data_IF_185961501365
#
_entry.id   IF_185961501365
#
_cell.length_a   1.000
_cell.length_b   1.000
_cell.length_c   1.000
_cell.angle_alpha   90.00
_cell.angle_beta   90.00
_cell.angle_gamma   90.00
#
_symmetry.space_group_name_H-M   'P 1'
#
loop_
_entity.id
_entity.type
_entity.pdbx_description
1 polymer ?
#
# COMPACT_ATOMS: atom_id res chain seq x y z
N UNK A 1 19.61 -59.67 -5.38
CA UNK A 1 18.19 -60.44 -5.33
C UNK A 1 17.39 -59.43 -3.85
N UNK A 2 16.52 -58.93 -3.91
CA UNK A 2 15.40 -58.88 -2.91
C UNK A 2 14.32 -58.13 -3.12
N UNK A 3 13.27 -58.33 -3.55
CA UNK A 3 12.18 -57.75 -3.38
C UNK A 3 11.52 -56.98 -2.26
N UNK A 4 11.25 -56.27 -2.37
CA UNK A 4 9.84 -55.35 -1.24
C UNK A 4 8.87 -54.85 -2.40
N UNK A 5 7.59 -55.52 -2.46
CA UNK A 5 6.33 -55.05 -2.84
C UNK A 5 5.47 -55.43 -1.85
N UNK A 6 4.98 -53.87 -1.43
CA UNK A 6 4.03 -54.06 -0.35
C UNK A 6 3.72 -52.56 0.25
N UNK A 7 2.52 -51.78 -0.14
CA UNK A 7 1.71 -52.11 -0.47
C UNK A 7 0.51 -51.25 -0.79
N UNK A 8 -0.35 -51.37 -2.03
CA UNK A 8 -1.64 -49.97 -2.01
C UNK A 8 -2.43 -50.16 -1.41
N UNK A 9 -2.92 -49.69 -0.20
CA UNK A 9 -3.97 -49.30 0.30
C UNK A 9 -4.64 -47.55 -0.29
N UNK A 10 -5.58 -48.26 -1.06
CA UNK A 10 -6.78 -47.26 -1.71
C UNK A 10 -8.07 -47.54 -0.96
N UNK A 11 -7.88 -46.31 0.06
CA UNK A 11 -9.79 -46.14 0.37
C UNK A 11 -9.47 -44.55 0.11
N UNK A 12 -10.50 -44.08 -1.20
CA UNK A 12 -11.99 -44.46 -0.97
C UNK A 12 -12.61 -43.45 0.35
N UNK A 13 -12.79 -42.34 -0.27
CA UNK A 13 -13.97 -41.23 0.15
C UNK A 13 -13.62 -39.62 -0.21
N UNK A 14 -14.43 -39.41 -1.12
CA UNK A 14 -15.23 -38.17 -1.10
C UNK A 14 -15.36 -37.06 -0.32
N UNK A 15 -14.11 -36.00 -0.62
CA UNK A 15 -14.48 -34.67 0.23
C UNK A 15 -13.41 -33.66 0.01
N UNK A 16 -13.75 -32.61 -1.41
CA UNK A 16 -13.48 -32.18 -1.33
C UNK A 16 -14.02 -30.64 -0.74
N UNK A 17 -13.38 -30.36 0.59
CA UNK A 17 -13.63 -29.10 1.32
C UNK A 17 -12.34 -28.22 0.72
N UNK A 18 -12.88 -27.46 -0.10
CA UNK A 18 -12.26 -26.17 -0.53
C UNK A 18 -12.95 -25.53 0.75
N UNK A 19 -12.08 -25.49 2.02
CA UNK A 19 -12.86 -24.67 2.78
C UNK A 19 -11.83 -23.18 2.30
N UNK A 20 -12.73 -22.73 1.97
CA UNK A 20 -12.57 -20.60 1.34
C UNK A 20 -13.12 -19.97 2.69
N UNK A 21 -12.07 -19.83 3.34
CA UNK A 21 -12.05 -19.06 4.31
C UNK A 21 -12.31 -17.15 3.77
N UNK A 22 -14.01 -17.66 3.10
CA UNK A 22 -14.17 -16.33 3.60
C UNK A 22 -14.65 -15.23 4.45
N UNK A 23 -13.30 -14.65 4.74
CA UNK A 23 -13.51 -13.27 5.87
C UNK A 23 -14.09 -11.92 5.33
N UNK A 24 -15.44 -12.54 5.05
CA UNK A 24 -16.38 -11.30 4.92
C UNK A 24 -16.21 -9.85 6.06
N UNK A 25 -15.90 -9.04 5.77
CA UNK A 25 -15.87 -7.39 5.94
C UNK A 25 -17.14 -7.18 6.29
N UNK A 26 -17.13 -6.89 7.89
CA UNK A 26 -18.33 -6.03 8.50
C UNK A 26 -17.67 -5.41 9.46
N UNK A 27 -17.16 -4.21 9.44
CA UNK A 27 -17.61 -3.53 10.85
C UNK A 27 -17.64 -1.90 9.40
N UNK A 28 -18.71 -1.84 9.32
CA UNK A 28 -19.21 -0.26 9.45
C UNK A 28 -20.10 0.04 10.62
N UNK A 29 -19.53 0.81 11.48
CA UNK A 29 -19.49 1.64 12.34
C UNK A 29 -19.70 2.89 11.93
N UNK A 30 -20.92 3.90 12.14
CA UNK A 30 -20.30 5.31 12.58
C UNK A 30 -20.30 5.79 13.59
N UNK A 31 -18.54 6.36 13.79
CA UNK A 31 -18.44 7.09 14.62
C UNK A 31 -16.71 6.51 15.10
N UNK A 32 -16.05 7.69 14.53
CA UNK A 32 -14.64 7.91 14.99
C UNK A 32 -14.20 9.14 14.23
N UNK A 33 -14.24 10.02 13.84
CA UNK A 33 -14.10 10.78 12.98
C UNK A 33 -12.91 11.69 13.53
N UNK A 34 -12.01 11.68 15.01
CA UNK A 34 -10.85 12.09 15.11
C UNK A 34 -9.74 10.53 15.32
N UNK A 35 -10.49 9.69 15.20
CA UNK A 35 -9.38 8.36 15.56
C UNK A 35 -8.82 7.82 14.17
N UNK A 36 -9.86 8.16 12.94
CA UNK A 36 -9.34 8.22 11.99
C UNK A 36 -8.35 8.88 11.38
N UNK A 37 -8.38 10.18 11.85
CA UNK A 37 -7.31 10.84 11.74
C UNK A 37 -6.05 10.40 12.52
N UNK A 38 -5.66 10.15 13.51
CA UNK A 38 -4.84 9.53 13.97
C UNK A 38 -4.21 8.54 13.39
N UNK A 39 -5.17 7.25 12.96
CA UNK A 39 -4.54 6.39 11.99
C UNK A 39 -4.51 6.64 10.60
N UNK A 40 -4.79 7.71 9.73
CA UNK A 40 -4.59 8.56 8.77
C UNK A 40 -3.20 8.86 8.85
N UNK A 41 -2.77 9.50 9.76
CA UNK A 41 -1.59 10.41 10.50
C UNK A 41 -0.21 9.40 10.25
N UNK A 42 -0.79 8.21 11.34
CA UNK A 42 0.57 7.14 11.36
C UNK A 42 0.66 6.73 9.63
N UNK A 43 -0.64 5.97 9.22
CA UNK A 43 -0.48 5.66 7.74
C UNK A 43 0.29 6.70 6.63
N UNK A 44 0.01 7.58 6.61
CA UNK A 44 0.89 8.54 5.79
C UNK A 44 2.70 8.83 6.15
N UNK A 45 2.96 8.48 7.28
CA UNK A 45 4.54 8.21 7.29
C UNK A 45 5.00 7.06 7.14
N UNK A 46 4.44 6.35 7.37
CA UNK A 46 4.48 4.77 6.32
C UNK A 46 4.53 4.63 4.86
N UNK A 47 3.14 5.33 4.60
CA UNK A 47 3.19 5.22 2.88
C UNK A 47 3.93 6.08 2.50
N UNK A 48 4.35 7.23 3.01
CA UNK A 48 4.90 8.04 2.18
C UNK A 48 6.82 7.76 2.49
N UNK A 49 6.93 6.71 3.36
CA UNK A 49 8.33 5.89 3.20
C UNK A 49 8.43 5.18 2.13
N UNK A 50 7.56 4.57 2.23
CA UNK A 50 7.34 3.59 0.81
C UNK A 50 7.66 4.30 -0.66
N UNK A 51 7.06 5.42 -0.64
CA UNK A 51 6.98 6.46 -1.79
C UNK A 51 8.27 6.66 -2.05
N UNK A 52 8.93 7.36 -1.12
CA UNK A 52 10.24 8.05 -1.03
C UNK A 52 10.95 6.61 -1.28
N UNK A 53 11.64 5.99 -0.81
CA UNK A 53 12.01 4.19 -1.44
C UNK A 53 11.81 4.22 -2.57
N UNK A 54 10.53 3.95 -2.96
CA UNK A 54 9.73 3.61 -4.69
C UNK A 54 10.75 5.19 -5.67
N UNK A 55 10.55 6.43 -4.80
CA UNK A 55 10.90 7.18 -6.22
C UNK A 55 12.10 6.87 -6.29
N UNK A 56 12.83 6.78 -5.33
CA UNK A 56 14.56 6.87 -5.42
C UNK A 56 14.81 5.60 -6.62
N UNK A 57 13.93 4.73 -6.09
CA UNK A 57 14.61 3.25 -6.47
C UNK A 57 14.14 3.49 -8.34
N UNK A 58 12.92 3.80 -8.44
CA UNK A 58 12.36 4.48 -9.83
C UNK A 58 13.83 5.46 -10.52
N UNK A 59 13.97 6.55 -9.91
CA UNK A 59 15.54 6.94 -10.58
C UNK A 59 16.74 6.86 -10.56
N UNK A 60 16.79 5.47 -10.11
CA UNK A 60 17.88 4.06 -10.15
C UNK A 60 19.05 5.43 -9.39
N UNK A 61 18.63 6.09 -8.08
CA UNK A 61 19.49 6.61 -7.12
C UNK A 61 19.27 6.07 -5.39
N UNK A 62 20.74 6.13 -4.68
CA UNK A 62 20.18 5.92 -4.06
C UNK A 62 20.13 7.50 -2.27
N UNK A 63 19.10 7.89 -2.01
CA UNK A 63 18.78 9.17 -1.76
C UNK A 63 20.02 8.91 -0.06
N UNK A 64 20.41 9.97 -0.12
CA UNK A 64 21.02 10.36 1.34
C UNK A 64 19.73 10.69 2.34
N UNK A 65 20.33 10.42 3.77
CA UNK A 65 19.50 10.29 4.80
C UNK A 65 18.45 11.67 4.85
N UNK A 66 19.54 12.41 4.62
CA UNK A 66 18.72 14.09 4.75
C UNK A 66 17.73 14.38 3.60
N UNK A 67 17.86 14.13 2.36
CA UNK A 67 17.29 13.45 1.45
C UNK A 67 15.84 12.59 1.21
N UNK A 68 16.14 11.47 1.53
CA UNK A 68 15.29 10.59 2.32
C UNK A 68 13.92 11.06 3.44
N UNK A 69 14.21 11.78 4.37
CA UNK A 69 13.60 12.77 5.16
C UNK A 69 12.82 14.01 4.89
N UNK A 70 13.56 14.74 4.35
CA UNK A 70 12.27 16.19 3.58
C UNK A 70 11.99 15.13 2.01
N UNK A 71 11.77 13.94 1.71
CA UNK A 71 10.66 13.76 0.71
C UNK A 71 9.56 13.00 1.60
N UNK A 72 9.84 12.36 2.45
CA UNK A 72 8.72 11.78 3.66
C UNK A 72 8.44 13.19 4.48
N UNK A 73 8.95 13.73 4.75
CA UNK A 73 8.51 15.25 5.55
C UNK A 73 7.16 16.03 4.08
N UNK A 74 7.90 15.88 2.94
CA UNK A 74 7.09 16.56 1.77
C UNK A 74 5.84 15.44 1.60
N UNK A 75 5.75 14.79 1.31
CA UNK A 75 4.77 14.16 1.16
C UNK A 75 3.85 13.92 2.17
N UNK A 76 4.24 13.98 3.53
CA UNK A 76 3.28 14.11 4.58
C UNK A 76 3.03 15.46 4.78
N UNK A 77 3.11 16.62 4.58
CA UNK A 77 3.01 17.94 4.63
C UNK A 77 1.69 17.98 3.57
N UNK A 78 1.85 17.28 2.41
CA UNK A 78 1.24 17.35 1.32
C UNK A 78 -0.42 16.70 1.71
N UNK A 79 -0.10 15.09 2.24
CA UNK A 79 -1.29 14.56 2.63
C UNK A 79 -2.00 15.21 3.89
N UNK A 80 -1.26 15.52 5.04
CA UNK A 80 -1.95 15.77 6.06
C UNK A 80 -1.96 17.31 6.17
N UNK A 81 -1.25 18.44 5.47
CA UNK A 81 -1.92 19.81 5.76
C UNK A 81 -2.48 20.10 4.66
N UNK A 82 -2.10 19.84 3.12
CA UNK A 82 -2.66 19.90 1.80
C UNK A 82 -3.45 19.36 1.14
N UNK A 83 -3.90 18.08 1.42
CA UNK A 83 -5.10 17.42 0.94
C UNK A 83 -6.64 17.46 1.65
N UNK A 84 -6.41 18.10 3.06
CA UNK A 84 -7.80 17.99 3.51
C UNK A 84 -8.04 16.78 4.33
N UNK A 85 -8.63 16.68 5.36
CA UNK A 85 -9.11 15.24 6.02
C UNK A 85 -10.12 14.43 5.32
N UNK A 86 -11.01 15.06 4.34
CA UNK A 86 -11.92 14.23 3.64
C UNK A 86 -11.19 13.00 2.83
N UNK A 87 -9.89 13.77 1.58
CA UNK A 87 -9.31 12.89 1.16
C UNK A 87 -7.72 12.48 1.50
N UNK A 88 -7.51 12.68 2.95
CA UNK A 88 -6.39 11.79 3.33
C UNK A 88 -6.20 10.46 3.02
N UNK A 89 -7.34 9.92 3.51
CA UNK A 89 -7.32 8.16 3.41
C UNK A 89 -7.53 7.60 2.10
N UNK A 90 -8.37 8.66 1.23
CA UNK A 90 -7.85 8.05 -0.16
C UNK A 90 -6.56 8.55 -0.87
N UNK A 91 -6.19 9.65 -0.70
CA UNK A 91 -4.97 9.83 -0.74
C UNK A 91 -3.73 8.65 -0.67
N UNK A 92 -3.63 8.43 0.85
CA UNK A 92 -2.76 7.30 1.84
C UNK A 92 -3.04 5.90 1.07
N UNK A 93 -4.45 5.28 0.83
CA UNK A 93 -4.56 4.28 0.09
C UNK A 93 -4.42 4.03 -1.45
N UNK A 94 -4.16 5.61 -2.37
CA UNK A 94 -3.82 5.52 -3.63
C UNK A 94 -1.96 5.29 -3.53
N UNK A 95 -1.72 5.98 -2.88
CA UNK A 95 -0.02 5.87 -3.09
C UNK A 95 0.44 4.33 -2.53
N UNK A 96 -0.66 3.81 -1.50
CA UNK A 96 -0.36 2.66 -1.02
C UNK A 96 -0.31 1.67 -2.52
N UNK A 97 -1.42 1.83 -3.40
CA UNK A 97 -1.65 1.13 -4.48
C UNK A 97 -0.02 1.29 -5.42
N UNK A 98 0.34 2.85 -5.55
CA UNK A 98 1.21 3.12 -6.63
C UNK A 98 2.34 2.77 -5.86
N UNK A 99 2.33 2.40 -5.25
CA UNK A 99 4.10 2.06 -4.80
C UNK A 99 4.41 0.32 -4.95
N UNK A 100 3.97 -0.41 -5.22
CA UNK A 100 3.58 -1.82 -5.35
C UNK A 100 3.71 -1.95 -6.75
N UNK A 101 3.41 -1.08 -8.03
CA UNK A 101 4.07 -1.21 -9.31
C UNK A 101 5.12 -0.73 -10.17
N UNK A 102 4.79 -0.85 -11.07
CA UNK A 102 6.48 -1.51 -11.92
C UNK A 102 6.74 0.70 -12.01
N UNK A 103 8.36 1.21 -12.32
CA UNK A 103 8.40 2.85 -12.23
C UNK A 103 7.58 3.23 -13.42
N UNK A 104 7.18 2.61 -14.24
CA UNK A 104 6.78 3.59 -15.30
C UNK A 104 4.85 3.62 -14.95
N UNK A 105 4.24 2.56 -14.12
CA UNK A 105 3.17 2.61 -13.55
C UNK A 105 2.49 3.38 -12.77
N UNK A 106 4.03 3.30 -12.07
CA UNK A 106 3.57 4.55 -10.70
C UNK A 106 3.75 5.62 -10.74
N UNK A 107 4.51 6.23 -11.52
CA UNK A 107 4.26 7.41 -12.17
C UNK A 107 2.93 7.69 -12.89
N UNK A 108 2.82 7.01 -13.52
CA UNK A 108 1.32 7.11 -14.15
C UNK A 108 0.13 6.44 -13.36
N UNK A 109 0.01 6.32 -12.23
CA UNK A 109 -0.69 5.80 -10.79
C UNK A 109 -1.00 7.48 -10.00
N UNK A 110 0.22 7.82 -9.57
CA UNK A 110 0.30 9.34 -8.83
C UNK A 110 -0.23 10.42 -9.63
N UNK A 111 -1.28 10.30 -9.81
CA UNK A 111 -2.49 10.93 -10.55
C UNK A 111 -3.40 10.95 -9.05
N UNK A 112 -3.94 12.38 -8.71
CA UNK A 112 -5.25 12.02 -8.19
C UNK A 112 -6.06 13.40 -8.40
N UNK A 113 -7.23 12.53 -9.54
CA UNK A 113 -7.71 13.80 -10.23
C UNK A 113 -9.07 14.89 -9.20
N UNK A 114 -9.10 14.33 -8.36
CA UNK A 114 -10.06 14.38 -7.15
C UNK A 114 -9.44 15.50 -6.28
N UNK A 115 -8.49 15.24 -5.71
CA UNK A 115 -7.69 16.34 -4.71
C UNK A 115 -6.34 16.34 -5.48
N UNK A 116 -5.81 16.71 -6.29
CA UNK A 116 -4.39 17.09 -7.02
C UNK A 116 -3.41 17.68 -5.79
N UNK A 117 -3.98 18.45 -5.02
CA UNK A 117 -3.54 19.26 -3.97
C UNK A 117 -2.75 18.09 -2.95
N UNK A 118 -3.53 16.65 -2.65
CA UNK A 118 -2.79 15.91 -2.33
C UNK A 118 -1.24 15.18 -2.55
N UNK A 119 -1.30 15.54 -4.02
CA UNK A 119 0.13 14.98 -4.48
C UNK A 119 1.03 15.90 -5.34
N UNK A 120 0.83 17.12 -4.60
CA UNK A 120 1.55 18.56 -4.95
C UNK A 120 3.28 17.97 -4.71
N UNK A 121 3.23 17.07 -4.15
CA UNK A 121 4.88 16.49 -3.76
C UNK A 121 5.80 15.64 -4.92
N UNK A 122 4.66 15.46 -6.17
CA UNK A 122 4.64 14.08 -6.97
C UNK A 122 5.40 15.60 -7.88
N UNK A 123 4.55 16.94 -8.24
CA UNK A 123 5.24 17.66 -9.37
C UNK A 123 6.69 17.68 -9.76
N UNK A 124 7.53 17.25 -8.44
CA UNK A 124 9.31 17.24 -8.53
C UNK A 124 9.32 16.12 -9.90
N UNK A 125 8.60 15.76 -10.45
CA UNK A 125 9.61 14.34 -11.79
C UNK A 125 10.51 14.91 -11.96
N UNK A 126 11.47 14.50 -12.50
CA UNK A 126 12.58 14.46 -13.33
C UNK A 126 12.19 14.76 -14.68
#
# INVERSE_FOLDING_TARGET
MMRYTGGVSMGGSRGIALATLMLAASLSGPGCDTNTEMVDNEKSAVVCADYCAKKFDCEDRTASVDEDEACVAACRDSIEDGCGNDHQAAANARLAECVDKGCTEFWDCLVFAEAPECFNFVAQRP
#
